data_IF_008578518938
#
_entry.id   IF_008578518938
#
_cell.length_a   1.000
_cell.length_b   1.000
_cell.length_c   1.000
_cell.angle_alpha   90.00
_cell.angle_beta   90.00
_cell.angle_gamma   90.00
#
_symmetry.space_group_name_H-M   'P 1'
#
loop_
_entity.id
_entity.type
_entity.pdbx_description
1 polymer ?
#
# COMPACT_ATOMS: atom_id res chain seq x y z
N UNK A 1 9.65 10.83 10.20
CA UNK A 1 9.32 10.17 8.45
C UNK A 1 9.98 9.59 7.87
N UNK A 2 11.49 9.38 7.75
CA UNK A 2 12.08 8.21 7.07
C UNK A 2 11.72 6.88 7.31
N UNK A 3 11.23 6.80 8.72
CA UNK A 3 10.52 5.26 9.48
C UNK A 3 9.47 4.79 8.53
N UNK A 4 8.30 5.91 8.47
CA UNK A 4 7.22 5.92 7.58
C UNK A 4 7.14 5.74 5.81
N UNK A 5 8.38 5.89 5.28
CA UNK A 5 8.93 5.44 4.12
C UNK A 5 9.44 4.60 3.91
N UNK A 6 10.48 4.32 4.88
CA UNK A 6 11.04 2.78 4.90
C UNK A 6 9.68 1.67 4.68
N UNK A 7 8.92 2.03 5.84
CA UNK A 7 7.55 1.44 6.34
C UNK A 7 6.78 1.08 5.13
N UNK A 8 6.20 2.05 4.08
CA UNK A 8 5.44 1.93 2.75
C UNK A 8 6.68 1.30 1.82
N UNK A 9 7.72 1.73 1.94
CA UNK A 9 8.22 0.46 0.70
C UNK A 9 8.18 -0.27 0.90
N UNK A 10 8.71 -1.06 2.32
CA UNK A 10 8.20 -2.34 2.43
C UNK A 10 6.62 -3.04 1.95
N UNK A 11 5.62 -2.01 2.48
CA UNK A 11 4.48 -2.69 2.30
C UNK A 11 4.27 -2.36 0.78
N UNK A 12 4.66 -1.55 -0.36
CA UNK A 12 4.52 -1.97 -1.50
C UNK A 12 5.30 -3.36 -2.26
N UNK A 13 6.89 -3.35 -1.72
CA UNK A 13 7.63 -4.62 -1.85
C UNK A 13 6.37 -6.30 -1.50
N UNK A 14 5.74 -6.12 -0.58
CA UNK A 14 5.02 -6.70 0.02
C UNK A 14 3.55 -6.83 -1.22
N UNK A 15 3.04 -5.62 -1.90
CA UNK A 15 2.40 -6.13 -2.57
C UNK A 15 2.79 -6.26 -4.30
N UNK A 16 3.72 -6.69 -4.55
CA UNK A 16 4.53 -7.37 -5.26
C UNK A 16 4.94 -6.02 -6.40
N UNK A 17 5.17 -4.79 -5.60
CA UNK A 17 6.25 -3.70 -6.37
C UNK A 17 7.36 -3.84 -6.18
N UNK A 18 7.89 -4.18 -7.55
CA UNK A 18 9.31 -4.33 -7.67
C UNK A 18 10.16 -2.94 -7.10
N UNK A 19 10.38 -2.35 -6.15
CA UNK A 19 11.24 -1.75 -5.12
C UNK A 19 13.14 -2.01 -5.18
N UNK A 20 14.13 -2.07 -6.10
CA UNK A 20 15.22 -2.14 -5.82
C UNK A 20 15.84 -0.79 -4.49
N UNK A 21 17.25 -1.60 -3.73
CA UNK A 21 17.76 -0.67 -2.69
C UNK A 21 18.12 0.81 -3.49
N UNK A 22 18.46 0.85 -4.84
CA UNK A 22 18.93 1.88 -5.02
C UNK A 22 17.67 3.26 -5.59
N UNK A 23 16.43 2.20 -5.96
CA UNK A 23 15.16 3.06 -5.49
C UNK A 23 14.70 3.48 -4.07
N UNK A 24 15.19 3.14 -3.53
CA UNK A 24 14.58 3.62 -1.99
C UNK A 24 15.88 4.35 -1.62
N UNK A 25 16.66 4.44 -2.15
CA UNK A 25 17.77 5.82 -1.86
C UNK A 25 17.53 7.09 -2.51
N UNK A 26 16.87 6.72 -3.94
CA UNK A 26 16.52 7.63 -4.75
C UNK A 26 15.21 8.45 -3.92
N UNK A 27 14.37 7.79 -3.67
CA UNK A 27 13.34 7.84 -2.94
C UNK A 27 13.32 8.59 -1.53
N UNK A 28 14.64 8.32 -0.50
CA UNK A 28 14.95 8.93 0.60
C UNK A 28 15.41 10.32 -0.09
N UNK A 29 16.56 10.56 -0.78
CA UNK A 29 17.03 11.74 -1.40
C UNK A 29 15.84 12.81 -1.83
N UNK A 30 15.02 12.18 -2.72
CA UNK A 30 13.58 13.31 -3.22
C UNK A 30 12.67 13.55 -2.44
N UNK A 31 12.71 12.83 -1.31
CA UNK A 31 11.90 13.28 0.22
C UNK A 31 12.94 14.96 0.84
N UNK A 32 13.92 14.12 1.21
CA UNK A 32 15.13 15.14 1.37
C UNK A 32 15.30 16.72 0.53
N UNK A 33 14.79 16.85 -0.47
CA UNK A 33 15.55 17.90 -1.36
C UNK A 33 14.03 18.43 -1.84
N UNK A 34 12.54 17.93 -1.52
CA UNK A 34 11.60 18.18 -2.00
C UNK A 34 10.45 18.41 -0.88
N UNK A 35 11.06 17.94 0.48
CA UNK A 35 10.34 18.03 1.55
C UNK A 35 9.06 17.73 1.90
N UNK A 36 8.40 17.57 2.52
CA UNK A 36 6.93 16.69 2.80
C UNK A 36 5.43 17.56 3.47
N UNK A 37 6.02 19.47 3.22
CA UNK A 37 4.56 20.68 3.61
C UNK A 37 3.79 20.06 2.52
N UNK A 38 3.99 20.12 0.96
CA UNK A 38 3.36 19.59 0.01
C UNK A 38 3.03 18.16 -0.46
N UNK A 39 1.66 17.97 0.05
CA UNK A 39 1.07 16.38 -0.16
C UNK A 39 1.31 16.18 -1.36
N UNK A 40 0.92 16.81 -2.44
CA UNK A 40 1.57 16.36 -4.03
C UNK A 40 2.68 16.50 -4.40
N UNK A 41 3.06 17.23 -4.36
CA UNK A 41 4.78 17.25 -4.39
C UNK A 41 5.37 16.19 -4.16
N UNK A 42 4.96 15.41 -2.37
CA UNK A 42 5.35 14.66 -1.56
C UNK A 42 5.05 13.32 -2.20
N UNK A 43 3.75 13.18 -2.30
CA UNK A 43 3.53 11.89 -3.37
C UNK A 43 3.67 11.65 -5.08
N UNK A 44 3.89 12.64 -5.27
CA UNK A 44 4.49 12.42 -7.12
C UNK A 44 6.19 12.02 -6.64
N UNK A 45 6.91 12.86 -6.13
CA UNK A 45 8.25 12.73 -5.54
C UNK A 45 8.46 11.11 -5.50
N UNK A 46 7.56 10.22 -4.70
CA UNK A 46 7.37 8.95 -3.95
C UNK A 46 7.52 7.75 -5.32
N UNK A 47 5.74 8.61 -5.74
CA UNK A 47 5.84 7.97 -6.91
C UNK A 47 6.98 7.93 -8.39
N UNK A 48 7.43 9.03 -8.45
CA UNK A 48 8.45 8.82 -9.53
C UNK A 48 10.00 8.14 -9.31
N UNK A 49 10.07 8.04 -8.24
CA UNK A 49 11.34 7.56 -7.70
C UNK A 49 10.93 5.65 -7.52
N UNK A 50 10.18 5.46 -7.07
CA UNK A 50 9.43 3.65 -6.08
C UNK A 50 8.77 3.12 -7.53
N UNK A 51 8.12 3.77 -8.96
CA UNK A 51 7.44 3.20 -9.64
C UNK A 51 7.50 2.89 -11.36
N UNK A 52 8.01 2.34 -11.26
CA UNK A 52 8.80 1.69 -12.83
C UNK A 52 7.78 1.73 -13.96
N UNK A 53 6.71 1.00 -13.79
CA UNK A 53 5.51 0.20 -14.51
C UNK A 53 4.27 0.82 -14.05
N UNK A 54 3.03 1.32 -15.18
CA UNK A 54 2.22 2.00 -14.60
C UNK A 54 1.10 1.07 -13.90
N UNK A 55 1.55 -0.39 -14.17
CA UNK A 55 0.44 -1.39 -13.73
C UNK A 55 0.42 -0.94 -12.06
N UNK A 56 1.75 -0.79 -11.42
CA UNK A 56 2.10 -0.67 -10.23
C UNK A 56 1.73 0.07 -9.47
N UNK A 57 0.71 1.51 -10.77
CA UNK A 57 0.08 2.64 -10.18
C UNK A 57 -1.05 2.11 -9.10
N UNK A 58 -2.04 1.49 -9.12
CA UNK A 58 -2.85 0.90 -8.48
C UNK A 58 -2.44 0.74 -6.94
N UNK A 59 -1.21 -0.09 -6.98
CA UNK A 59 -1.23 -0.17 -5.47
C UNK A 59 0.06 0.69 -4.72
N UNK A 60 0.71 1.40 -5.42
CA UNK A 60 0.78 2.83 -4.95
C UNK A 60 0.12 3.81 -4.35
N UNK A 61 -1.29 3.96 -5.40
CA UNK A 61 -2.62 4.80 -4.80
C UNK A 61 -3.19 4.22 -3.77
N UNK A 62 -2.84 3.10 -3.48
CA UNK A 62 -3.86 2.29 -2.70
C UNK A 62 -3.38 2.25 -1.37
N UNK A 63 -1.97 1.96 -1.03
CA UNK A 63 -0.61 1.96 0.09
C UNK A 63 -0.32 2.96 0.89
N UNK A 64 -0.25 4.32 -0.29
CA UNK A 64 -0.15 5.53 -0.27
C UNK A 64 -0.66 6.26 1.04
N UNK A 65 -1.85 6.18 0.86
CA UNK A 65 -3.08 7.34 2.08
C UNK A 65 -3.20 6.21 3.29
N UNK A 66 -2.63 5.19 3.19
CA UNK A 66 -2.67 4.03 4.81
C UNK A 66 -1.55 4.50 5.76
N UNK A 67 -0.36 5.07 5.17
CA UNK A 67 1.19 5.23 5.38
C UNK A 67 0.84 6.64 5.76
N UNK A 68 0.36 7.77 4.80
CA UNK A 68 0.84 9.18 4.53
C UNK A 68 -0.22 10.07 4.84
N UNK A 69 -1.81 9.40 5.06
CA UNK A 69 -2.87 9.89 5.42
C UNK A 69 -2.69 10.34 6.66
N UNK A 70 -3.92 11.17 7.13
CA UNK A 70 -4.03 11.74 8.73
C UNK A 70 -5.03 10.58 9.52
N UNK A 71 -5.02 9.23 8.73
CA UNK A 71 -5.80 8.32 9.55
C UNK A 71 -6.99 8.73 9.36
N UNK A 72 -7.98 9.55 8.34
CA UNK A 72 -9.67 10.13 7.89
C UNK A 72 -9.53 11.03 8.69
N UNK A 73 -10.59 12.11 8.51
CA UNK A 73 -11.16 13.39 8.64
C UNK A 73 -11.60 12.88 10.46
N UNK A 74 -11.00 14.15 11.20
CA UNK A 74 -11.01 14.57 12.56
C UNK A 74 -12.59 14.17 12.86
N UNK A 75 -12.93 13.70 14.19
CA UNK A 75 -14.24 13.74 14.58
C UNK A 75 -14.21 15.77 15.32
N UNK A 76 -15.14 16.02 15.16
CA UNK A 76 -15.88 16.99 15.87
C UNK A 76 -16.76 17.19 16.75
N UNK A 77 -16.74 17.89 17.69
CA UNK A 77 -17.30 18.20 19.03
C UNK A 77 -18.84 19.19 18.59
N UNK A 78 -19.86 17.47 18.95
CA UNK A 78 -21.16 18.01 18.90
C UNK A 78 -21.52 19.28 19.81
N UNK A 79 -21.36 18.90 20.81
CA UNK A 79 -21.67 20.07 22.18
C UNK A 79 -20.76 21.28 21.63
N UNK A 80 -20.16 21.56 21.40
CA UNK A 80 -19.12 22.71 21.03
C UNK A 80 -20.49 24.00 20.66
N UNK A 81 -21.56 23.61 19.70
CA UNK A 81 -22.62 24.68 19.42
C UNK A 81 -23.79 24.65 20.07
N UNK A 82 -23.91 23.80 21.78
CA UNK A 82 -25.32 23.66 22.04
C UNK A 82 -24.99 24.69 22.98
N UNK A 83 -26.12 24.88 23.60
CA UNK A 83 -26.25 25.54 24.99
C UNK A 83 -26.04 24.78 26.68
N UNK A 84 -25.10 25.67 27.21
CA UNK A 84 -25.26 24.23 28.68
C UNK A 84 -26.18 24.21 29.47
N UNK A 85 -27.79 24.43 28.92
CA UNK A 85 -28.56 23.53 28.86
C UNK A 85 -29.18 22.41 28.29
N UNK A 86 -28.99 22.42 26.83
CA UNK A 86 -28.73 21.55 25.86
C UNK A 86 -27.73 20.53 26.16
N UNK A 87 -26.45 20.73 26.29
CA UNK A 87 -25.64 19.94 26.87
C UNK A 87 -26.06 18.84 27.80
N UNK A 88 -26.71 19.59 29.08
CA UNK A 88 -27.26 18.71 30.67
C UNK A 88 -28.73 17.34 29.73
N UNK A 89 -29.35 18.01 28.68
CA UNK A 89 -30.05 17.30 28.18
C UNK A 89 -29.89 16.35 27.79
N UNK A 90 -28.75 16.48 26.71
CA UNK A 90 -28.46 15.54 25.85
C UNK A 90 -26.90 14.42 26.89
N UNK A 91 -26.57 14.85 27.51
CA UNK A 91 -26.09 14.07 28.77
C UNK A 91 -26.73 13.03 29.11
N UNK A 92 -27.68 13.71 29.77
CA UNK A 92 -28.94 13.22 30.37
C UNK A 92 -29.86 11.83 29.52
N UNK A 93 -29.91 12.26 28.35
CA UNK A 93 -30.05 11.48 27.45
C UNK A 93 -29.56 9.88 27.36
N UNK A 94 -28.05 10.54 26.75
CA UNK A 94 -26.95 9.43 27.12
C UNK A 94 -26.82 8.81 27.85
N UNK A 95 -27.41 9.47 28.59
CA UNK A 95 -26.98 8.46 30.64
C UNK A 95 -27.75 7.54 30.29
N UNK A 96 -28.90 7.17 29.52
CA UNK A 96 -29.97 5.96 29.84
C UNK A 96 -29.36 4.94 28.62
N UNK A 97 -28.48 5.41 27.72
CA UNK A 97 -28.03 4.41 26.66
C UNK A 97 -26.90 3.28 27.82
N UNK A 98 -26.74 1.66 27.38
CA UNK A 98 -25.32 1.14 28.17
C UNK A 98 -24.76 0.02 27.34
N UNK A 99 -23.60 0.36 27.81
CA UNK A 99 -22.29 -0.43 27.28
C UNK A 99 -22.05 -0.15 26.15
N UNK A 100 -21.51 -0.53 24.96
CA UNK A 100 -21.05 -0.32 23.81
C UNK A 100 -21.48 0.68 22.96
N UNK A 101 -22.96 0.70 23.17
CA UNK A 101 -23.82 1.89 22.10
C UNK A 101 -23.42 2.91 22.93
N UNK A 102 -23.30 3.00 24.60
CA UNK A 102 -22.96 4.37 25.05
C UNK A 102 -21.61 4.94 24.61
N UNK A 103 -20.65 3.82 24.88
CA UNK A 103 -19.29 4.45 24.21
C UNK A 103 -19.41 5.06 22.74
N UNK A 104 -19.81 4.75 21.49
CA UNK A 104 -19.88 4.65 20.76
C UNK A 104 -20.63 5.94 20.14
N UNK A 105 -21.80 6.17 21.05
CA UNK A 105 -22.50 7.78 21.00
C UNK A 105 -21.40 9.02 21.87
N UNK A 106 -20.95 8.47 22.61
CA UNK A 106 -19.79 9.69 23.37
C UNK A 106 -18.67 9.71 22.56
N UNK A 107 -18.26 8.97 21.99
CA UNK A 107 -17.08 9.47 20.74
C UNK A 107 -17.87 9.90 19.47
N UNK A 108 -18.86 9.97 19.46
CA UNK A 108 -19.60 10.71 18.02
C UNK A 108 -20.46 11.92 18.67
N UNK A 109 -20.40 12.10 19.94
CA UNK A 109 -20.75 13.49 20.28
C UNK A 109 -19.65 14.34 20.90
N UNK A 110 -18.59 13.87 21.40
CA UNK A 110 -17.84 13.93 22.23
C UNK A 110 -16.47 15.01 20.73
N UNK A 111 -16.35 14.36 19.86
CA UNK A 111 -15.22 14.46 19.33
C UNK A 111 -14.08 14.01 19.41
N UNK A 112 -14.03 12.89 20.77
CA UNK A 112 -13.05 12.47 21.10
C UNK A 112 -12.98 10.80 20.78
N UNK A 113 -12.43 10.65 19.64
CA UNK A 113 -12.65 9.04 18.89
C UNK A 113 -11.87 8.17 19.75
N UNK A 114 -11.98 6.73 19.29
CA UNK A 114 -11.32 5.99 20.18
C UNK A 114 -9.85 6.08 19.87
N UNK A 115 -9.10 5.78 20.65
CA UNK A 115 -7.67 5.57 20.27
C UNK A 115 -6.93 4.98 19.22
N UNK A 116 -5.73 5.47 18.66
CA UNK A 116 -5.05 4.10 17.61
C UNK A 116 -4.98 3.01 18.29
N UNK A 117 -4.64 2.79 19.22
CA UNK A 117 -4.42 1.37 20.09
C UNK A 117 -6.06 0.87 20.07
N UNK A 118 -7.10 1.23 20.56
CA UNK A 118 -8.32 0.42 20.72
C UNK A 118 -8.11 0.14 19.04
N UNK A 119 -8.31 1.47 18.07
CA UNK A 119 -8.91 0.56 16.94
C UNK A 119 -8.06 -0.62 16.34
N UNK A 120 -6.42 -0.59 16.48
CA UNK A 120 -5.78 -1.49 16.51
C UNK A 120 -5.96 -3.05 17.03
N UNK A 121 -6.68 -2.93 18.12
CA UNK A 121 -7.09 -3.72 19.31
C UNK A 121 -8.06 -4.47 18.22
N UNK A 122 -9.24 -3.40 18.29
CA UNK A 122 -10.72 -4.28 17.17
C UNK A 122 -10.24 -4.35 16.17
N UNK A 123 -9.68 -4.28 15.43
CA UNK A 123 -8.87 -4.60 13.95
C UNK A 123 -8.99 -6.45 14.06
N UNK A 124 -7.51 -6.22 15.00
CA UNK A 124 -7.21 -7.80 15.11
C UNK A 124 -8.09 -8.75 15.85
N UNK A 125 -9.27 -8.59 16.39
CA UNK A 125 -10.24 -9.42 17.20
C UNK A 125 -11.79 -9.36 15.96
N UNK A 126 -11.31 -8.07 14.81
CA UNK A 126 -12.21 -8.30 13.79
C UNK A 126 -11.67 -9.35 13.03
N UNK A 127 -10.81 -9.74 12.67
CA UNK A 127 -9.45 -10.34 12.34
C UNK A 127 -8.90 -9.78 11.00
N UNK A 128 -8.29 -9.02 11.51
CA UNK A 128 -7.43 -8.22 10.67
C UNK A 128 -5.88 -9.27 9.96
N UNK A 129 -5.99 -9.90 11.25
CA UNK A 129 -4.53 -10.90 11.21
C UNK A 129 -4.51 -11.82 10.57
N UNK A 130 -5.77 -12.17 10.16
CA UNK A 130 -6.04 -13.24 8.72
C UNK A 130 -5.85 -12.54 7.41
N UNK A 131 -6.90 -10.91 7.25
CA UNK A 131 -6.94 -11.09 6.22
C UNK A 131 -5.56 -10.71 5.17
N UNK A 132 -5.62 -10.75 4.20
CA UNK A 132 -4.60 -10.78 2.94
C UNK A 132 -4.78 -10.72 1.54
N UNK A 133 -6.44 -9.90 1.39
CA UNK A 133 -7.01 -8.96 0.11
C UNK A 133 -8.01 -8.32 0.36
N UNK A 134 -7.87 -6.96 -0.14
CA UNK A 134 -8.55 -5.84 -0.26
C UNK A 134 -10.20 -6.34 -0.08
N UNK A 135 -10.87 -7.03 -0.41
CA UNK A 135 -12.16 -7.59 -0.20
C UNK A 135 -12.06 -8.12 1.54
N UNK A 136 -10.98 -9.14 1.46
CA UNK A 136 -11.17 -9.12 3.33
C UNK A 136 -10.92 -7.91 3.93
N UNK A 137 -9.86 -6.73 3.92
CA UNK A 137 -10.13 -5.56 4.49
C UNK A 137 -11.76 -5.21 4.68
N UNK A 138 -12.20 -4.94 3.26
CA UNK A 138 -13.71 -4.58 3.82
C UNK A 138 -14.80 -5.14 4.52
N UNK A 139 -14.53 -6.27 4.62
CA UNK A 139 -15.37 -7.49 5.31
C UNK A 139 -14.49 -7.48 6.73
N UNK A 140 -13.31 -6.96 7.34
CA UNK A 140 -13.09 -7.08 8.58
C UNK A 140 -13.32 -5.13 9.23
N UNK A 141 -13.20 -4.59 8.16
CA UNK A 141 -13.60 -3.11 8.67
C UNK A 141 -15.67 -3.18 8.96
N UNK A 142 -16.00 -4.31 8.25
CA UNK A 142 -17.60 -3.85 8.55
C UNK A 142 -17.41 -4.54 9.84
N UNK A 143 -17.23 -6.05 9.99
CA UNK A 143 -17.83 -6.35 10.89
C UNK A 143 -16.97 -5.29 12.34
N UNK A 144 -15.93 -5.02 12.34
CA UNK A 144 -15.37 -3.93 13.00
C UNK A 144 -16.01 -3.12 13.60
N UNK A 145 -17.06 -2.27 12.70
CA UNK A 145 -18.04 -1.48 12.94
C UNK A 145 -19.15 -1.95 13.77
N UNK A 146 -19.54 -3.14 13.21
CA UNK A 146 -20.48 -3.68 13.83
C UNK A 146 -20.12 -4.15 15.12
N UNK A 147 -18.89 -4.57 15.60
CA UNK A 147 -18.14 -4.81 17.36
C UNK A 147 -18.38 -3.52 17.98
N UNK A 148 -18.36 -1.92 16.99
CA UNK A 148 -18.45 -1.14 17.87
C UNK A 148 -19.50 -0.51 17.87
N UNK A 149 -20.77 -1.11 17.56
CA UNK A 149 -22.21 -1.02 18.01
C UNK A 149 -23.17 -0.21 16.35
N UNK A 150 -22.92 0.25 15.65
CA UNK A 150 -22.77 0.59 14.54
C UNK A 150 -24.42 -0.29 14.02
N UNK A 151 -24.74 -1.32 13.94
CA UNK A 151 -25.49 -2.34 13.99
C UNK A 151 -26.76 -1.47 13.82
N UNK A 152 -26.81 -0.72 15.46
CA UNK A 152 -28.26 -0.06 15.90
C UNK A 152 -27.44 0.96 16.04
N UNK A 153 -27.03 1.69 15.47
CA UNK A 153 -26.66 2.97 15.31
C UNK A 153 -28.28 4.43 14.86
N UNK A 154 -28.88 3.58 14.19
CA UNK A 154 -29.69 4.49 13.13
C UNK A 154 -30.96 4.52 14.11
N UNK A 155 -30.93 3.48 14.81
CA UNK A 155 -32.59 3.20 15.59
C UNK A 155 -31.97 3.90 16.87
N UNK A 156 -30.64 3.94 17.44
CA UNK A 156 -31.05 4.36 19.10
C UNK A 156 -30.67 6.25 18.15
N UNK A 157 -29.98 7.00 17.27
CA UNK A 157 -30.01 8.16 16.62
C UNK A 157 -31.41 8.48 16.59
N UNK A 158 -32.37 7.62 16.22
CA UNK A 158 -33.86 7.92 15.76
C UNK A 158 -34.22 8.50 18.17
N UNK A 159 -34.48 6.95 18.62
CA UNK A 159 -34.76 7.58 19.57
C UNK A 159 -33.89 8.58 20.65
N UNK A 160 -32.84 8.63 20.09
CA UNK A 160 -32.31 10.13 20.83
C UNK A 160 -33.22 11.22 20.81
N UNK A 161 -33.39 11.55 19.20
CA UNK A 161 -33.81 12.55 18.91
C UNK A 161 -34.88 12.71 19.35
N UNK A 162 -36.17 11.80 19.24
CA UNK A 162 -37.53 11.99 20.35
C UNK A 162 -37.39 12.50 21.62
N UNK A 163 -36.24 11.42 22.24
CA UNK A 163 -36.38 12.07 23.66
C UNK A 163 -35.94 13.44 23.67
N UNK A 164 -34.77 14.25 22.49
CA UNK A 164 -34.10 15.20 22.90
C UNK A 164 -35.42 16.18 22.68
N UNK A 165 -36.34 15.96 21.94
CA UNK A 165 -37.55 16.62 21.94
C UNK A 165 -38.55 16.98 22.72
N UNK A 166 -38.58 15.63 23.23
CA UNK A 166 -39.36 15.74 24.41
C UNK A 166 -39.17 15.98 25.65
N UNK A 167 -37.53 16.07 25.46
CA UNK A 167 -37.06 17.46 27.22
C UNK A 167 -37.22 18.30 26.84
N UNK A 168 -37.34 18.96 25.47
CA UNK A 168 -37.53 20.68 24.77
C UNK A 168 -36.86 21.22 24.15
N UNK A 169 -35.74 20.29 24.02
CA UNK A 169 -34.60 20.96 23.06
C UNK A 169 -35.46 21.06 21.29
N UNK A 170 -34.52 22.47 20.90
CA UNK A 170 -34.86 23.02 20.42
C UNK A 170 -34.68 22.16 18.50
N UNK A 171 -35.59 21.96 17.44
CA UNK A 171 -35.56 21.61 16.40
C UNK A 171 -34.30 21.61 15.71
N UNK A 172 -34.22 23.03 15.55
CA UNK A 172 -32.83 23.77 15.05
C UNK A 172 -31.72 22.98 15.48
N UNK A 173 -31.37 23.34 16.56
CA UNK A 173 -30.19 22.37 17.52
C UNK A 173 -30.48 20.98 17.51
N UNK A 174 -31.54 20.36 17.48
CA UNK A 174 -31.49 18.75 16.79
C UNK A 174 -30.36 18.71 15.46
N UNK A 175 -31.56 19.20 14.73
CA UNK A 175 -30.57 19.39 13.33
C UNK A 175 -29.22 19.18 13.48
N UNK A 176 -29.12 19.94 13.96
CA UNK A 176 -27.39 20.57 14.00
C UNK A 176 -26.54 19.39 14.70
N UNK A 177 -26.87 19.17 15.93
CA UNK A 177 -26.49 17.78 16.16
C UNK A 177 -26.53 16.61 15.39
N UNK A 178 -27.18 16.18 14.90
CA UNK A 178 -27.24 15.20 13.85
C UNK A 178 -26.80 15.24 12.85
N UNK A 179 -26.29 16.59 12.43
CA UNK A 179 -25.22 16.51 11.19
C UNK A 179 -23.90 16.52 11.68
N UNK A 180 -24.04 17.16 13.25
CA UNK A 180 -22.35 16.62 13.49
C UNK A 180 -22.32 14.51 13.70
N UNK A 181 -22.82 14.27 14.42
CA UNK A 181 -23.05 13.12 14.82
C UNK A 181 -23.14 11.92 13.38
N UNK A 182 -23.33 12.62 12.41
CA UNK A 182 -23.71 11.47 10.91
C UNK A 182 -21.80 12.02 10.37
N UNK A 183 -21.36 13.52 10.46
CA UNK A 183 -19.97 13.50 9.73
C UNK A 183 -19.33 13.13 10.61
N UNK A 184 -19.25 12.95 11.95
CA UNK A 184 -18.73 11.95 12.86
C UNK A 184 -18.57 10.51 12.54
N UNK A 185 -20.20 9.47 12.12
CA UNK A 185 -20.28 8.42 11.84
C UNK A 185 -19.30 8.31 10.60
N UNK A 186 -19.74 9.07 9.56
CA UNK A 186 -18.77 9.23 7.94
C UNK A 186 -16.94 8.97 8.50
N UNK A 187 -16.86 9.71 9.39
CA UNK A 187 -15.24 10.02 9.55
C UNK A 187 -14.52 8.96 10.68
N UNK A 188 -15.88 8.43 11.50
CA UNK A 188 -15.00 7.26 12.76
C UNK A 188 -14.77 5.95 11.52
N UNK A 189 -16.07 5.60 10.77
CA UNK A 189 -16.00 4.53 9.71
C UNK A 189 -14.47 4.19 8.85
N UNK A 190 -14.32 5.72 8.05
CA UNK A 190 -12.81 6.01 7.18
C UNK A 190 -12.11 5.59 8.21
N UNK A 191 -12.00 5.85 9.34
CA UNK A 191 -10.66 6.26 10.18
C UNK A 191 -10.86 4.33 10.92
N UNK A 192 -11.58 3.30 10.82
CA UNK A 192 -11.74 1.86 10.76
C UNK A 192 -11.44 1.49 9.26
N UNK A 193 -11.66 1.96 8.25
CA UNK A 193 -11.27 1.28 7.13
C UNK A 193 -9.72 1.42 7.33
N UNK A 194 -8.98 2.63 7.47
CA UNK A 194 -7.45 3.31 7.32
C UNK A 194 -6.71 2.36 8.20
N UNK A 195 -7.25 1.86 9.21
CA UNK A 195 -6.77 1.66 10.54
C UNK A 195 -6.75 0.15 10.12
N UNK A 196 -7.70 -0.85 9.64
CA UNK A 196 -7.56 -2.32 9.15
C UNK A 196 -7.08 -2.57 8.10
N UNK A 197 -6.99 -1.44 6.90
CA UNK A 197 -6.06 -1.34 5.53
C UNK A 197 -4.62 -1.19 6.22
N UNK A 198 -4.24 -0.42 6.68
CA UNK A 198 -3.18 -0.38 7.30
C UNK A 198 -2.09 -1.56 8.38
N UNK A 199 -2.68 -2.19 8.75
CA UNK A 199 -2.59 -3.42 9.43
C UNK A 199 -2.28 -4.34 8.92
N UNK A 200 -3.29 -4.34 7.87
CA UNK A 200 -3.14 -5.65 6.99
C UNK A 200 -1.80 -5.68 6.23
N UNK A 201 -1.58 -4.25 5.66
CA UNK A 201 -0.61 -3.98 4.73
C UNK A 201 0.60 -4.52 6.00
N UNK A 202 1.35 -3.75 6.83
CA UNK A 202 2.29 -4.00 7.69
C UNK A 202 2.10 -5.68 7.99
N UNK A 203 1.40 -6.22 7.86
CA UNK A 203 1.42 -7.67 8.29
C UNK A 203 2.21 -8.31 7.21
N UNK A 204 1.32 -8.19 5.86
CA UNK A 204 1.86 -8.67 4.90
C UNK A 204 3.27 -8.46 4.18
N UNK A 205 3.53 -7.07 4.75
CA UNK A 205 5.50 -6.32 4.88
C UNK A 205 6.12 -7.30 6.13
N UNK A 206 5.63 -7.73 7.33
CA UNK A 206 6.12 -8.62 8.33
C UNK A 206 6.31 -9.89 8.26
N UNK A 207 5.57 -10.61 7.05
CA UNK A 207 5.46 -11.96 6.99
C UNK A 207 6.52 -12.19 6.02
N UNK A 208 7.57 -12.92 6.79
CA UNK A 208 8.64 -13.68 6.07
C UNK A 208 8.66 -14.03 4.79
N UNK A 209 9.36 -13.46 3.50
CA UNK A 209 8.80 -13.44 2.03
C UNK A 209 8.58 -14.74 1.97
N UNK A 210 7.18 -15.56 1.80
CA UNK A 210 7.22 -16.81 1.56
C UNK A 210 6.55 -16.11 -0.08
N UNK A 211 6.62 -15.15 -0.43
CA UNK A 211 7.07 -14.89 -1.86
C UNK A 211 8.21 -14.64 -2.22
N UNK A 212 9.48 -14.89 -1.61
CA UNK A 212 10.70 -15.43 -2.21
C UNK A 212 10.96 -16.81 -1.92
N UNK A 213 9.89 -17.68 -1.54
CA UNK A 213 9.83 -18.57 -2.37
C UNK A 213 9.03 -18.53 -3.34
N UNK A 214 9.73 -18.72 -4.29
CA UNK A 214 9.35 -19.65 -5.69
C UNK A 214 9.89 -21.14 -5.63
N UNK A 215 10.11 -21.40 -4.03
CA UNK A 215 10.12 -23.04 -3.81
C UNK A 215 9.15 -23.91 -3.87
N UNK A 216 8.16 -23.49 -3.74
CA UNK A 216 6.64 -24.26 -3.72
C UNK A 216 6.00 -24.21 -5.22
N UNK A 217 6.26 -23.49 -6.18
CA UNK A 217 6.00 -23.85 -7.61
C UNK A 217 6.95 -24.50 -8.07
N UNK A 218 8.70 -24.07 -7.77
CA UNK A 218 8.88 -24.91 -8.46
C UNK A 218 9.43 -26.64 -8.44
N UNK A 219 9.20 -26.16 -6.80
CA UNK A 219 8.99 -27.98 -6.33
C UNK A 219 7.57 -28.99 -6.36
N UNK A 220 6.69 -28.15 -6.56
CA UNK A 220 4.98 -28.38 -6.71
C UNK A 220 4.89 -29.16 -8.45
N UNK A 221 5.00 -30.41 -8.31
CA UNK A 221 4.98 -30.97 -9.64
C UNK A 221 3.65 -30.65 -10.51
N UNK A 222 3.71 -30.77 -11.57
CA UNK A 222 3.24 -29.71 -12.77
C UNK A 222 1.53 -30.21 -12.87
N UNK A 223 1.27 -31.17 -12.12
CA UNK A 223 -0.09 -32.04 -12.34
C UNK A 223 -0.99 -30.91 -10.78
N UNK A 224 -0.40 -30.83 -10.24
CA UNK A 224 -1.28 -30.05 -8.67
C UNK A 224 -1.03 -28.61 -9.28
N UNK A 225 -0.90 -28.16 -10.04
CA UNK A 225 -0.83 -26.68 -10.72
C UNK A 225 -2.52 -26.14 -10.34
N UNK A 226 -2.62 -24.80 -9.96
CA UNK A 226 -3.95 -24.72 -10.39
C UNK A 226 -4.21 -23.56 -11.82
N UNK A 227 -4.70 -23.22 -12.37
CA UNK A 227 -4.59 -22.50 -13.26
C UNK A 227 -4.02 -21.33 -13.79
N UNK A 228 -4.37 -20.60 -12.37
CA UNK A 228 -3.40 -19.40 -11.77
C UNK A 228 -2.10 -19.38 -11.71
N UNK A 229 -1.60 -20.48 -11.01
CA UNK A 229 -0.05 -21.47 -11.13
C UNK A 229 0.42 -20.75 -11.89
N UNK A 230 -0.07 -21.91 -12.96
CA UNK A 230 0.52 -22.05 -14.11
C UNK A 230 1.08 -21.15 -14.79
N UNK A 231 -0.11 -20.07 -15.36
CA UNK A 231 -0.07 -18.68 -15.52
C UNK A 231 1.42 -18.04 -15.02
N UNK A 232 1.60 -17.80 -13.93
CA UNK A 232 2.58 -16.65 -13.45
C UNK A 232 3.85 -18.08 -13.71
N UNK A 233 3.51 -19.20 -13.57
CA UNK A 233 5.04 -20.22 -13.86
C UNK A 233 5.60 -19.95 -15.33
N UNK A 234 4.36 -19.51 -16.30
CA UNK A 234 5.10 -19.52 -17.46
C UNK A 234 5.72 -18.00 -17.51
N UNK A 235 4.98 -17.12 -17.02
CA UNK A 235 5.27 -16.03 -17.07
C UNK A 235 7.09 -15.59 -16.25
N UNK A 236 6.95 -16.21 -15.64
CA UNK A 236 8.21 -16.06 -15.11
C UNK A 236 9.70 -16.70 -15.53
N UNK A 237 9.22 -17.75 -16.24
CA UNK A 237 9.75 -18.72 -16.97
C UNK A 237 10.53 -18.06 -18.32
N UNK A 238 8.96 -17.27 -18.99
CA UNK A 238 9.57 -16.10 -20.02
C UNK A 238 10.59 -15.33 -19.79
N UNK A 239 10.34 -14.95 -18.34
CA UNK A 239 11.27 -13.58 -17.82
C UNK A 239 12.56 -14.30 -17.71
N UNK A 240 13.05 -15.49 -17.24
CA UNK A 240 14.43 -16.20 -17.23
C UNK A 240 15.34 -16.27 -18.78
N UNK A 241 14.22 -16.43 -20.06
CA UNK A 241 14.67 -16.97 -21.35
C UNK A 241 14.97 -15.64 -21.54
N UNK A 242 14.36 -14.52 -21.28
CA UNK A 242 14.40 -12.73 -22.07
C UNK A 242 16.17 -12.76 -21.17
N UNK A 243 15.96 -12.57 -19.82
CA UNK A 243 17.58 -12.68 -19.17
C UNK A 243 18.59 -13.42 -19.74
N UNK A 244 18.34 -14.98 -19.57
CA UNK A 244 19.79 -15.86 -20.78
C UNK A 244 19.71 -15.42 -22.58
N UNK A 245 18.75 -14.81 -22.81
CA UNK A 245 19.03 -14.30 -24.54
C UNK A 245 19.54 -12.85 -24.14
N UNK A 246 19.26 -12.26 -23.30
CA UNK A 246 20.33 -11.09 -23.28
C UNK A 246 21.35 -10.96 -22.92
N UNK A 247 21.63 -11.74 -21.93
CA UNK A 247 23.17 -12.20 -21.26
C UNK A 247 23.94 -12.85 -22.49
N UNK A 248 23.46 -13.70 -23.52
CA UNK A 248 23.80 -14.29 -24.19
C UNK A 248 24.60 -13.70 -25.53
N UNK A 249 23.62 -12.22 -25.46
CA UNK A 249 23.66 -11.29 -26.60
C UNK A 249 24.89 -10.59 -25.74
N UNK A 250 25.01 -10.27 -24.89
CA UNK A 250 26.05 -9.31 -24.56
C UNK A 250 27.53 -10.18 -24.72
N UNK A 251 27.46 -11.75 -24.26
CA UNK A 251 28.51 -12.46 -24.21
C UNK A 251 28.98 -12.72 -25.74
N UNK A 252 28.45 -12.08 -26.60
CA UNK A 252 29.43 -11.86 -28.10
C UNK A 252 30.35 -11.30 -28.63
N UNK A 253 31.89 -11.59 -28.16
CA UNK A 253 32.98 -11.16 -28.80
C UNK A 253 32.94 -10.97 -30.22
N UNK A 254 33.44 -9.73 -30.59
CA UNK A 254 33.90 -9.73 -32.04
C UNK A 254 35.27 -10.70 -32.64
N UNK A 255 34.87 -11.28 -33.57
CA UNK A 255 35.86 -12.61 -34.26
C UNK A 255 36.85 -12.03 -35.11
N UNK A 256 38.29 -12.54 -34.84
CA UNK A 256 39.50 -12.44 -35.32
C UNK A 256 39.04 -12.88 -37.06
N UNK A 257 38.15 -13.34 -37.29
CA UNK A 257 38.21 -14.13 -38.93
C UNK A 257 36.74 -13.80 -39.28
N UNK A 258 36.09 -13.33 -40.50
CA UNK A 258 35.24 -13.81 -41.38
C UNK A 258 35.05 -12.38 -42.40
N UNK A 259 33.37 -12.19 -42.46
CA UNK A 259 33.54 -10.93 -43.10
C UNK A 259 34.00 -9.85 -42.81
N UNK A 260 35.43 -8.88 -43.70
CA UNK A 260 35.88 -7.86 -43.54
C UNK A 260 35.15 -6.54 -43.58
N UNK A 261 35.31 -5.98 -42.01
CA UNK A 261 34.70 -4.97 -41.78
C UNK A 261 35.58 -3.42 -42.29
N UNK A 262 35.44 -3.18 -43.58
CA UNK A 262 35.78 -2.21 -44.64
C UNK A 262 35.69 -0.34 -43.19
N UNK A 263 34.82 -0.09 -43.28
CA UNK A 263 34.46 1.38 -42.54
C UNK A 263 35.29 1.33 -41.01
N UNK A 264 34.99 -0.17 -40.08
CA UNK A 264 35.67 0.06 -38.80
C UNK A 264 37.08 -0.33 -38.95
N UNK A 265 37.70 -0.99 -39.63
CA UNK A 265 39.27 -1.21 -40.38
C UNK A 265 40.08 0.21 -40.36
N UNK A 266 39.13 1.18 -41.32
CA UNK A 266 39.74 1.96 -41.49
C UNK A 266 39.21 3.12 -40.68
N UNK A 267 38.52 3.14 -39.86
CA UNK A 267 38.66 4.08 -38.92
C UNK A 267 39.53 3.72 -37.53
N UNK A 268 39.59 2.13 -37.19
CA UNK A 268 40.21 1.92 -36.20
C UNK A 268 42.11 2.31 -36.84
N UNK A 269 42.64 2.23 -37.64
CA UNK A 269 43.59 2.44 -38.49
C UNK A 269 43.97 3.98 -38.74
N UNK A 270 43.47 4.89 -38.62
CA UNK A 270 43.61 6.04 -38.64
C UNK A 270 44.81 7.12 -37.96
N UNK A 271 45.26 5.99 -36.90
CA UNK A 271 46.63 6.58 -35.91
C UNK A 271 47.97 5.97 -37.14
N UNK A 272 47.56 4.88 -37.94
CA UNK A 272 48.41 4.49 -38.80
C UNK A 272 48.12 4.90 -40.57
N UNK A 273 47.84 6.38 -40.66
CA UNK A 273 47.62 7.07 -41.78
C UNK A 273 46.33 6.32 -42.71
N UNK A 274 45.81 5.51 -42.28
CA UNK A 274 44.78 4.51 -42.81
C UNK A 274 45.40 3.16 -43.40
N UNK A 275 46.43 3.03 -43.16
CA UNK A 275 47.26 2.04 -43.37
C UNK A 275 46.47 0.73 -42.18
N UNK A 276 46.07 -0.34 -43.56
CA UNK A 276 45.24 -1.18 -42.51
C UNK A 276 46.06 -2.45 -41.41
N UNK A 277 46.68 -1.68 -40.59
CA UNK A 277 47.79 -2.51 -39.42
C UNK A 277 46.51 -3.65 -38.67
N UNK A 278 45.59 -3.27 -38.15
CA UNK A 278 44.53 -3.67 -37.30
C UNK A 278 43.25 -3.89 -37.81
N UNK A 279 43.14 -5.06 -38.58
CA UNK A 279 42.59 -5.51 -39.19
C UNK A 279 40.48 -6.31 -38.28
N UNK A 280 39.36 -5.39 -38.63
CA UNK A 280 38.30 -5.59 -37.77
C UNK A 280 37.44 -6.08 -38.70
N UNK A 281 36.40 -7.62 -38.37
CA UNK A 281 35.49 -8.03 -38.81
C UNK A 281 34.27 -8.35 -38.30
N UNK A 282 33.62 -8.64 -38.90
CA UNK A 282 31.81 -8.69 -38.52
C UNK A 282 31.54 -9.21 -37.55
N UNK A 283 31.91 -10.83 -37.91
CA UNK A 283 31.33 -12.36 -37.67
C UNK A 283 31.51 -12.24 -35.59
N UNK A 284 30.70 -12.27 -35.20
CA UNK A 284 31.11 -12.42 -33.93
C UNK A 284 30.71 -13.80 -33.24
N UNK A 285 31.32 -13.89 -32.46
CA UNK A 285 31.65 -15.21 -31.40
C UNK A 285 31.06 -15.42 -30.10
N UNK A 286 30.46 -16.37 -29.45
CA UNK A 286 30.03 -16.82 -28.18
C UNK A 286 31.39 -16.51 -27.42
N UNK A 287 31.30 -15.81 -26.05
CA UNK A 287 32.70 -16.17 -25.09
C UNK A 287 32.20 -17.38 -24.38
N UNK A 288 32.88 -18.33 -24.32
CA UNK A 288 32.64 -19.34 -23.86
C UNK A 288 32.89 -19.35 -21.89
N UNK A 289 32.01 -20.35 -21.54
CA UNK A 289 31.50 -19.88 -19.88
C UNK A 289 31.77 -21.70 -19.24
N UNK A 290 32.98 -21.09 -18.24
CA UNK A 290 33.33 -22.24 -17.86
C UNK A 290 32.11 -22.41 -16.37
N UNK A 291 31.31 -23.40 -15.87
CA UNK A 291 30.72 -23.21 -15.06
C UNK A 291 31.20 -24.56 -14.16
N UNK A 292 32.22 -24.81 -12.93
CA UNK A 292 32.29 -25.45 -12.36
C UNK A 292 31.18 -25.91 -11.30
N UNK A 293 31.08 -27.06 -11.37
CA UNK A 293 29.91 -27.52 -10.26
C UNK A 293 30.88 -28.68 -9.37
N UNK A 294 31.02 -28.15 -8.19
CA UNK A 294 31.36 -28.47 -7.17
C UNK A 294 30.70 -29.41 -6.38
N UNK A 295 30.66 -30.61 -6.32
CA UNK A 295 29.56 -31.68 -5.56
C UNK A 295 30.37 -31.19 -3.59
N UNK A 296 30.01 -31.22 -2.87
CA UNK A 296 30.60 -31.51 -1.43
C UNK A 296 30.02 -32.50 -0.55
#
# INVERSE_FOLDING_TARGET
MDKRVVEFIRGLRAAGVRVSLAESVDAMNAVEALGITDKDVFRSSLRATLIKDSDDFVAFDELFPLYFGSGGPPLQNAMEDLSPDEQQMLEMALSALSGRLQQLMDWLTSGDGPSKEELEELARRSGADWADSQREARWVTRRMLQQMGFAHLEEQLRQLQQKLQEMGMSQEAINKLMGVVEANREALAEQAAQQVGRQIAEQRANRPDDTLHGSDLMNKPFQALTEEEADKLRKEVQRLVTQLRSRAALRRKKGNKGKFDSKSTIRANQRYGGVPMELRFRKKKLKPSLALICDV
#
